data_IF_085278533988
#
_entry.id   IF_085278533988
#
_cell.length_a   1.000
_cell.length_b   1.000
_cell.length_c   1.000
_cell.angle_alpha   90.00
_cell.angle_beta   90.00
_cell.angle_gamma   90.00
#
_symmetry.space_group_name_H-M   'P 1'
#
loop_
_entity.id
_entity.type
_entity.pdbx_description
1 polymer ?
#
# COMPACT_ATOMS: atom_id res chain seq x y z
N UNK A 1 -14.97 -3.36 -14.62
CA UNK A 1 -13.69 -2.42 -14.85
C UNK A 1 -13.57 -2.53 -12.85
N UNK A 2 -12.71 -3.06 -12.69
CA UNK A 2 -13.11 -3.55 -10.98
C UNK A 2 -12.00 -2.66 -10.40
N UNK A 3 -12.19 -2.59 -9.50
CA UNK A 3 -11.55 -1.83 -8.00
C UNK A 3 -10.96 -2.54 -7.15
N UNK A 4 -10.07 -2.51 -6.55
CA UNK A 4 -9.65 -2.63 -5.32
C UNK A 4 -8.72 -1.64 -3.94
N UNK A 5 -8.92 -1.69 -3.10
CA UNK A 5 -8.86 -0.28 -1.99
C UNK A 5 -7.90 -1.67 -0.70
N UNK A 6 -6.62 -1.00 -1.11
CA UNK A 6 -5.92 -1.73 0.37
C UNK A 6 -5.65 -0.37 1.30
N UNK A 7 -5.48 -1.19 2.65
CA UNK A 7 -5.03 -0.49 3.77
C UNK A 7 -3.43 -0.24 3.45
N UNK A 8 -2.70 0.33 3.89
CA UNK A 8 -1.36 0.23 3.98
C UNK A 8 -0.97 -0.86 5.40
N UNK A 9 0.01 -1.74 5.29
CA UNK A 9 0.58 -2.15 6.51
C UNK A 9 0.56 -1.42 7.87
N UNK A 10 0.46 -2.01 9.02
CA UNK A 10 0.32 -1.49 10.15
C UNK A 10 1.63 -0.56 11.10
N UNK A 11 1.30 0.44 11.50
CA UNK A 11 2.42 1.75 11.78
C UNK A 11 2.44 1.10 13.16
N UNK A 12 1.87 0.83 14.04
CA UNK A 12 1.50 0.63 15.55
C UNK A 12 1.69 1.68 16.64
N UNK A 13 1.58 2.68 15.40
CA UNK A 13 1.15 3.72 16.25
C UNK A 13 -0.16 4.00 17.00
N UNK A 14 -0.28 4.63 18.12
CA UNK A 14 -1.62 4.47 18.93
C UNK A 14 -2.57 5.95 18.75
N UNK A 15 -1.79 7.05 18.35
CA UNK A 15 -1.93 8.06 18.08
C UNK A 15 -2.39 8.41 16.36
N UNK A 16 -3.75 9.43 16.67
CA UNK A 16 -3.84 9.83 15.14
C UNK A 16 -2.11 10.18 14.84
N UNK A 17 -2.03 9.59 13.16
CA UNK A 17 -1.19 10.38 12.11
C UNK A 17 -0.88 11.50 11.54
N UNK A 18 -2.37 10.94 10.73
CA UNK A 18 -2.76 11.68 9.88
C UNK A 18 -1.57 12.47 8.21
N UNK A 19 -1.01 13.25 7.82
CA UNK A 19 -0.23 13.38 6.63
C UNK A 19 1.22 13.01 7.63
N UNK A 20 1.58 12.66 9.19
CA UNK A 20 2.69 12.08 9.34
C UNK A 20 3.26 10.89 8.51
N UNK A 21 4.34 11.46 8.13
CA UNK A 21 5.12 10.59 7.54
C UNK A 21 6.06 9.52 8.09
N UNK A 22 5.09 8.69 8.39
CA UNK A 22 5.79 7.61 9.61
C UNK A 22 5.67 6.14 8.77
N UNK A 23 6.66 5.37 9.46
CA UNK A 23 7.31 3.95 8.45
C UNK A 23 6.19 2.97 9.05
N UNK A 24 5.89 1.97 8.38
CA UNK A 24 5.11 0.84 8.65
C UNK A 24 5.82 -0.11 8.62
N UNK A 25 4.98 -1.59 9.12
CA UNK A 25 5.84 -3.03 9.51
C UNK A 25 5.49 -4.02 8.58
N UNK A 26 6.70 -3.99 7.83
CA UNK A 26 6.44 -5.00 6.87
C UNK A 26 7.15 -6.48 6.62
N UNK A 27 7.10 -6.39 8.03
CA UNK A 27 7.42 -8.47 8.33
C UNK A 27 6.57 -9.61 7.98
N UNK A 28 5.38 -9.19 7.99
CA UNK A 28 4.76 -10.29 7.68
C UNK A 28 4.38 -10.51 6.46
N UNK A 29 5.29 -11.34 5.85
CA UNK A 29 5.43 -11.63 4.53
C UNK A 29 4.83 -12.57 3.81
N UNK A 30 4.39 -13.66 4.54
CA UNK A 30 2.89 -14.82 4.61
C UNK A 30 2.06 -14.04 3.99
N UNK A 31 1.55 -12.56 5.35
CA UNK A 31 0.27 -11.78 4.31
C UNK A 31 0.69 -11.54 3.21
N UNK A 32 1.60 -10.64 2.87
CA UNK A 32 1.66 -10.10 1.59
C UNK A 32 1.94 -11.31 0.27
N UNK A 33 2.41 -12.00 0.77
CA UNK A 33 2.18 -13.08 -0.49
C UNK A 33 0.93 -13.55 -0.70
N UNK A 34 -0.34 -13.97 0.34
CA UNK A 34 -0.85 -13.96 -0.21
C UNK A 34 -2.34 -13.00 -0.41
N UNK A 35 -1.74 -11.67 -0.22
CA UNK A 35 -2.46 -10.90 -0.94
C UNK A 35 -1.96 -10.66 -2.38
N UNK A 36 -0.88 -11.02 -2.45
CA UNK A 36 0.07 -10.90 -3.96
C UNK A 36 -0.95 -11.75 -4.73
N UNK A 37 -0.92 -13.10 -4.59
CA UNK A 37 -1.60 -14.19 -5.16
C UNK A 37 -3.65 -13.87 -5.09
N UNK A 38 -4.37 -13.21 -4.26
CA UNK A 38 -5.62 -12.67 -4.39
C UNK A 38 -5.49 -11.68 -5.22
N UNK A 39 -4.67 -10.75 -5.30
CA UNK A 39 -5.31 -9.43 -6.44
C UNK A 39 -4.38 -9.80 -7.70
N UNK A 40 -5.65 -9.03 -8.59
CA UNK A 40 -6.00 -9.11 -10.20
C UNK A 40 -4.07 -8.67 -10.77
N UNK A 41 -3.74 -9.77 -11.81
CA UNK A 41 -2.37 -9.27 -12.57
C UNK A 41 -2.66 -10.08 -13.74
N UNK A 42 -2.37 -8.80 -14.88
CA UNK A 42 -2.02 -7.48 -14.83
C UNK A 42 -3.18 -6.28 -14.00
N UNK A 43 -2.38 -5.80 -13.32
CA UNK A 43 -3.31 -4.54 -12.83
C UNK A 43 -2.33 -2.99 -12.72
N UNK A 44 -2.97 -1.91 -12.78
CA UNK A 44 -2.45 -0.41 -12.15
C UNK A 44 -2.28 -0.46 -10.82
N UNK A 45 -1.37 -0.17 -10.19
CA UNK A 45 -0.85 0.35 -9.16
C UNK A 45 -0.58 1.15 -8.75
N UNK A 46 -1.55 2.19 -8.13
CA UNK A 46 -1.12 3.34 -7.31
C UNK A 46 -1.49 3.32 -5.38
N UNK A 47 -0.25 4.30 -5.26
CA UNK A 47 -0.50 5.14 -3.89
C UNK A 47 -0.26 5.86 -3.89
N UNK A 48 -0.65 6.21 -2.23
CA UNK A 48 -0.19 7.86 -1.85
C UNK A 48 1.60 7.88 -1.98
N UNK A 49 2.04 8.93 -1.81
CA UNK A 49 2.90 9.84 -1.24
C UNK A 49 3.70 9.40 0.14
N UNK A 50 2.76 9.30 1.29
CA UNK A 50 3.65 8.84 2.29
C UNK A 50 3.65 7.10 2.64
N UNK A 51 4.64 7.28 3.14
CA UNK A 51 5.51 5.64 3.21
C UNK A 51 5.08 5.06 3.62
N UNK A 52 4.01 4.73 4.25
CA UNK A 52 3.56 3.51 5.19
C UNK A 52 2.55 2.92 3.80
N UNK A 53 2.04 3.47 2.98
CA UNK A 53 1.19 3.55 1.79
C UNK A 53 2.58 3.07 0.25
N UNK A 54 3.06 4.09 -0.07
CA UNK A 54 3.96 3.38 -0.82
C UNK A 54 5.21 2.04 -0.60
N UNK A 55 5.78 1.67 0.71
CA UNK A 55 6.51 0.18 1.01
C UNK A 55 5.20 -0.49 0.89
N UNK A 56 3.81 -0.33 1.33
CA UNK A 56 2.62 -1.91 0.70
C UNK A 56 2.71 -1.57 -0.36
N UNK A 57 2.75 -0.85 -1.37
CA UNK A 57 2.20 -0.76 -2.46
C UNK A 57 3.22 -1.41 -3.16
N UNK A 58 5.00 -1.27 -2.83
CA UNK A 58 5.89 -1.96 -3.35
C UNK A 58 6.02 -3.24 -3.27
N UNK A 59 5.56 -3.77 -2.08
CA UNK A 59 5.56 -5.32 -1.66
C UNK A 59 4.34 -5.86 -2.19
N UNK A 60 3.35 -5.14 -3.34
CA UNK A 60 2.51 -5.63 -3.78
C UNK A 60 2.50 -5.50 -5.65
N UNK A 61 3.51 -5.02 -5.74
CA UNK A 61 4.15 -4.70 -7.35
C UNK A 61 4.30 -5.70 -7.95
N UNK A 62 4.20 -7.27 -7.55
CA UNK A 62 4.91 -8.18 -8.57
C UNK A 62 3.23 -8.54 -9.41
N UNK A 63 4.15 -8.91 -10.46
CA UNK A 63 2.86 -8.85 -11.69
C UNK A 63 1.79 -7.60 -11.91
N UNK A 64 2.18 -5.86 -11.48
CA UNK A 64 1.61 -5.11 -11.73
C UNK A 64 2.59 -3.91 -12.31
N UNK A 65 1.53 -2.77 -12.79
CA UNK A 65 2.20 -1.58 -12.95
C UNK A 65 1.99 -0.21 -12.57
N UNK A 66 3.60 -0.28 -11.77
CA UNK A 66 3.24 1.01 -10.51
C UNK A 66 3.02 2.19 -11.30
N UNK A 67 2.43 2.83 -10.88
CA UNK A 67 1.61 4.25 -11.11
C UNK A 67 2.64 5.11 -10.41
N UNK A 68 3.02 6.51 -11.24
CA UNK A 68 3.10 7.44 -10.23
C UNK A 68 2.30 7.51 -8.63
N UNK A 69 3.10 8.34 -8.11
CA UNK A 69 2.40 8.66 -6.30
C UNK A 69 1.33 9.90 -6.82
N UNK A 70 0.32 9.55 -6.15
CA UNK A 70 -1.24 10.35 -5.89
C UNK A 70 -1.23 11.14 -4.48
N UNK A 71 -0.63 12.55 -4.66
CA UNK A 71 -0.55 12.70 -3.06
C UNK A 71 -2.11 13.29 -2.89
N UNK A 72 -3.22 13.21 -3.64
CA UNK A 72 -4.76 12.87 -3.50
C UNK A 72 -5.52 12.16 -2.95
N UNK A 73 -4.53 10.75 -2.73
CA UNK A 73 -5.20 10.11 -1.66
C UNK A 73 -4.43 9.33 -0.08
N UNK A 74 -3.68 10.62 0.12
CA UNK A 74 -3.30 10.99 1.72
C UNK A 74 -4.61 10.44 2.70
N UNK A 75 -3.88 10.16 3.99
CA UNK A 75 -4.98 10.24 4.22
C UNK A 75 -5.96 11.30 4.75
N UNK A 76 -7.21 11.34 5.88
CA UNK A 76 -7.57 12.66 5.79
C UNK A 76 -6.78 13.27 7.38
#
# INVERSE_FOLDING_TARGET
MDLYLIRHAPTHRKSMVGWSDVDADFSDTDRFDALNAFLPQPANLVSSDLRRTVGTADRLATGRQRLEHCPKLREI
#
